data_IF_957781418573
#
_entry.id   IF_957781418573
#
_cell.length_a   1.000
_cell.length_b   1.000
_cell.length_c   1.000
_cell.angle_alpha   90.00
_cell.angle_beta   90.00
_cell.angle_gamma   90.00
#
_symmetry.space_group_name_H-M   'P 1'
#
loop_
_entity.id
_entity.type
_entity.pdbx_description
1 polymer ?
#
# COMPACT_ATOMS: atom_id res chain seq x y z
N UNK A 1 -0.07 -15.35 -9.13
CA UNK A 1 -0.05 -15.92 -7.92
C UNK A 1 1.84 -15.71 -7.64
N UNK A 2 1.63 -15.36 -6.65
CA UNK A 2 2.92 -15.01 -5.39
C UNK A 2 3.90 -15.69 -4.75
N UNK A 3 4.23 -16.37 -5.20
CA UNK A 3 5.21 -17.65 -3.99
C UNK A 3 6.81 -17.52 -3.76
N UNK A 4 7.25 -16.87 -2.41
CA UNK A 4 8.54 -16.80 -1.93
C UNK A 4 8.89 -17.69 -0.73
N UNK A 5 9.69 -18.44 -0.64
CA UNK A 5 10.41 -18.84 0.32
C UNK A 5 11.78 -18.45 0.53
N UNK A 6 11.96 -18.11 1.98
CA UNK A 6 13.80 -18.11 2.19
C UNK A 6 13.76 -18.28 3.23
N UNK A 7 14.78 -19.35 3.82
CA UNK A 7 15.38 -19.81 4.71
C UNK A 7 16.75 -19.00 5.59
N UNK A 8 17.17 -18.32 5.60
CA UNK A 8 18.70 -17.33 6.69
C UNK A 8 18.67 -17.71 8.17
N UNK A 9 19.56 -17.66 8.40
CA UNK A 9 20.05 -17.67 9.76
C UNK A 9 19.63 -16.93 10.80
N UNK A 10 18.88 -15.71 10.23
CA UNK A 10 18.52 -14.25 11.06
C UNK A 10 17.23 -13.90 11.35
N UNK A 11 16.80 -14.97 10.23
CA UNK A 11 15.21 -14.63 10.02
C UNK A 11 14.77 -15.93 9.88
N UNK A 12 15.40 -17.41 10.10
CA UNK A 12 14.96 -18.31 10.54
C UNK A 12 13.99 -18.56 8.85
N UNK A 13 13.25 -19.41 8.34
CA UNK A 13 12.54 -19.85 7.38
C UNK A 13 11.47 -19.02 7.99
N UNK A 14 10.94 -18.11 6.41
CA UNK A 14 9.53 -17.23 5.96
C UNK A 14 9.46 -18.19 4.70
N UNK A 15 7.74 -18.32 4.50
CA UNK A 15 6.96 -18.69 3.75
C UNK A 15 5.96 -17.41 3.11
N UNK A 16 6.02 -16.97 2.28
CA UNK A 16 4.99 -15.78 1.98
C UNK A 16 4.12 -16.16 0.76
N UNK A 17 3.02 -16.63 0.44
CA UNK A 17 2.18 -16.84 -0.71
C UNK A 17 1.22 -16.49 -0.92
N UNK A 18 0.61 -16.76 -1.41
CA UNK A 18 -0.82 -16.40 -2.19
C UNK A 18 -1.13 -16.07 -3.28
N UNK A 19 -2.46 -15.81 -3.60
CA UNK A 19 -3.31 -15.68 -5.14
C UNK A 19 -3.87 -13.96 -4.48
N UNK A 20 -3.97 -13.13 -6.10
CA UNK A 20 -5.03 -12.09 -5.55
C UNK A 20 -5.98 -11.96 -7.12
N UNK A 21 -6.93 -12.16 -7.18
CA UNK A 21 -7.87 -11.83 -8.25
C UNK A 21 -8.37 -10.66 -8.33
N UNK A 22 -8.57 -9.62 -9.28
CA UNK A 22 -9.24 -8.45 -9.86
C UNK A 22 -9.73 -8.39 -10.93
N UNK A 23 -11.14 -8.02 -11.11
CA UNK A 23 -11.97 -7.55 -12.11
C UNK A 23 -12.06 -6.32 -12.39
N UNK A 24 -12.19 -5.91 -14.04
CA UNK A 24 -12.04 -4.67 -14.15
C UNK A 24 -12.84 -4.83 -15.85
N UNK A 25 -13.91 -4.11 -15.89
CA UNK A 25 -14.56 -3.52 -17.47
C UNK A 25 -14.50 -2.38 -18.09
N UNK A 26 -14.19 -2.55 -19.38
CA UNK A 26 -14.17 -1.51 -20.07
C UNK A 26 -14.26 -1.28 -21.08
N UNK A 27 -15.24 -0.36 -22.18
CA UNK A 27 -15.58 -0.33 -23.34
C UNK A 27 -14.08 0.44 -24.02
N UNK A 28 -14.49 -0.29 -25.40
CA UNK A 28 -13.41 0.64 -25.89
C UNK A 28 -14.21 0.20 -27.82
N UNK A 29 -13.45 1.83 -28.62
CA UNK A 29 -13.91 1.54 -29.99
C UNK A 29 -12.83 0.56 -30.48
N UNK A 30 -13.18 0.01 -31.80
CA UNK A 30 -12.77 -1.10 -32.31
C UNK A 30 -12.33 -0.41 -34.00
N UNK A 31 -11.34 -0.31 -34.32
CA UNK A 31 -10.81 -0.14 -35.26
C UNK A 31 -9.82 -0.50 -36.17
N UNK A 32 -10.23 -1.84 -37.19
CA UNK A 32 -9.25 -2.40 -37.57
C UNK A 32 -7.59 -1.86 -38.17
N UNK A 33 -7.75 -0.83 -38.06
CA UNK A 33 -6.18 0.20 -39.06
C UNK A 33 -5.66 0.66 -38.06
N UNK A 34 -5.77 0.64 -36.28
CA UNK A 34 -5.41 1.84 -35.23
C UNK A 34 -5.63 1.15 -34.48
N UNK A 35 -6.30 0.04 -33.61
CA UNK A 35 -6.98 -0.27 -32.49
C UNK A 35 -7.86 -1.53 -32.94
N UNK A 36 -6.99 -2.40 -33.42
CA UNK A 36 -7.90 -3.76 -32.71
C UNK A 36 -7.96 -4.68 -31.76
N UNK A 37 -8.78 -5.39 -31.82
CA UNK A 37 -8.90 -6.00 -30.59
C UNK A 37 -7.84 -6.79 -29.26
N UNK A 38 -6.96 -6.83 -29.77
CA UNK A 38 -5.68 -7.31 -29.47
C UNK A 38 -4.86 -5.82 -28.73
N UNK A 39 -5.29 -4.78 -29.45
CA UNK A 39 -4.22 -3.97 -29.02
C UNK A 39 -5.01 -3.45 -27.46
N UNK A 40 -6.87 -3.09 -27.63
CA UNK A 40 -7.52 -2.95 -26.43
C UNK A 40 -7.21 -4.00 -25.42
N UNK A 41 -6.97 -5.25 -25.70
CA UNK A 41 -6.69 -6.37 -24.23
C UNK A 41 -5.62 -5.68 -23.97
N UNK A 42 -4.54 -5.28 -25.34
CA UNK A 42 -2.90 -5.44 -24.24
C UNK A 42 -2.87 -4.35 -23.43
N UNK A 43 -3.94 -3.49 -23.83
CA UNK A 43 -3.78 -2.02 -22.62
C UNK A 43 -4.54 -2.64 -21.75
N UNK A 44 -5.35 -3.06 -21.53
CA UNK A 44 -6.16 -3.25 -20.49
C UNK A 44 -5.48 -4.22 -19.61
N UNK A 45 -4.48 -5.80 -20.19
CA UNK A 45 -3.86 -6.43 -19.37
C UNK A 45 -2.62 -5.61 -18.72
N UNK A 46 -2.03 -4.90 -19.52
CA UNK A 46 -0.93 -3.94 -19.12
C UNK A 46 -1.28 -2.84 -17.68
N UNK A 47 -2.25 -2.55 -17.50
CA UNK A 47 -3.06 -1.85 -16.87
C UNK A 47 -3.18 -2.73 -15.85
N UNK A 48 -3.64 -3.47 -15.73
CA UNK A 48 -4.45 -4.56 -14.59
C UNK A 48 -3.24 -4.75 -13.84
N UNK A 49 -2.08 -5.45 -14.79
CA UNK A 49 -0.88 -6.04 -14.26
C UNK A 49 0.11 -5.05 -13.32
N UNK A 50 0.04 -3.82 -14.03
CA UNK A 50 0.71 -2.63 -13.07
C UNK A 50 -0.07 -2.30 -12.04
N UNK A 51 -1.21 -2.49 -11.69
CA UNK A 51 -1.94 -2.47 -10.86
C UNK A 51 -1.62 -3.23 -9.42
N UNK A 52 -2.12 -4.78 -10.29
CA UNK A 52 -1.71 -5.83 -9.48
C UNK A 52 -0.36 -5.58 -8.51
N UNK A 53 0.62 -5.72 -9.62
CA UNK A 53 1.99 -5.48 -9.01
C UNK A 53 2.33 -4.12 -8.04
N UNK A 54 1.86 -3.26 -7.79
CA UNK A 54 1.94 -2.45 -6.69
C UNK A 54 0.65 -3.63 -5.72
N UNK A 55 -0.11 -3.24 -6.00
CA UNK A 55 -0.86 -4.17 -4.83
C UNK A 55 -0.51 -5.33 -4.28
N UNK A 56 0.24 -6.37 -4.75
CA UNK A 56 1.03 -7.26 -4.32
C UNK A 56 2.18 -6.80 -3.10
N UNK A 57 3.03 -5.61 -4.07
CA UNK A 57 4.07 -4.87 -3.39
C UNK A 57 3.80 -4.54 -1.88
N UNK A 58 2.57 -3.96 -1.94
CA UNK A 58 2.16 -3.50 -0.69
C UNK A 58 1.49 -4.92 0.47
N UNK A 59 0.65 -4.93 -0.07
CA UNK A 59 0.17 -6.46 0.75
C UNK A 59 0.89 -7.23 1.15
N UNK A 60 2.23 -7.98 0.59
CA UNK A 60 2.81 -8.86 0.84
C UNK A 60 4.22 -8.32 1.73
N UNK A 61 4.53 -6.94 1.19
CA UNK A 61 5.85 -6.81 2.24
C UNK A 61 5.59 -5.38 3.47
N UNK A 62 4.38 -4.77 3.15
CA UNK A 62 3.75 -3.26 4.08
C UNK A 62 2.82 -4.25 4.88
N UNK A 63 1.75 -4.43 4.60
CA UNK A 63 0.89 -5.30 5.37
C UNK A 63 1.60 -6.37 6.67
N UNK A 64 1.91 -7.04 5.88
CA UNK A 64 2.10 -8.74 6.30
C UNK A 64 3.51 -8.45 7.70
N UNK A 65 4.36 -7.30 6.96
CA UNK A 65 5.44 -6.90 7.81
C UNK A 65 4.56 -5.93 9.18
N UNK A 66 3.61 -4.83 8.75
CA UNK A 66 2.95 -4.53 10.18
C UNK A 66 2.05 -5.29 11.23
N UNK A 67 1.18 -5.57 9.92
CA UNK A 67 0.93 -6.97 11.22
C UNK A 67 1.64 -7.83 11.94
N UNK A 68 2.88 -8.56 11.38
CA UNK A 68 3.97 -9.06 12.97
C UNK A 68 4.63 -7.94 13.68
N UNK A 69 4.61 -6.75 12.94
CA UNK A 69 5.24 -5.72 14.06
C UNK A 69 4.27 -5.28 14.75
N UNK A 70 2.63 -5.75 14.68
CA UNK A 70 1.62 -4.81 16.09
C UNK A 70 1.89 -5.77 16.67
N UNK A 71 1.56 -7.35 16.71
CA UNK A 71 1.82 -8.32 17.26
C UNK A 71 3.19 -8.79 18.05
N UNK A 72 4.41 -8.02 17.88
CA UNK A 72 5.75 -8.61 18.23
C UNK A 72 5.98 -6.46 18.64
N UNK A 73 4.94 -5.40 19.21
CA UNK A 73 5.43 -4.30 19.18
C UNK A 73 6.58 -4.02 20.55
N UNK A 74 7.34 -4.05 19.98
CA UNK A 74 8.95 -3.65 21.14
C UNK A 74 8.46 -2.46 22.07
N UNK A 75 7.68 -1.12 21.64
CA UNK A 75 7.33 -0.32 21.85
C UNK A 75 6.31 -0.50 23.14
N UNK A 76 6.47 -0.04 24.28
CA UNK A 76 5.35 -0.39 25.31
C UNK A 76 4.03 0.27 24.98
N UNK A 77 3.11 -0.49 25.22
CA UNK A 77 1.65 0.20 24.99
C UNK A 77 1.69 1.32 25.50
N UNK A 78 2.00 1.56 26.83
CA UNK A 78 1.96 3.35 27.24
C UNK A 78 2.43 3.93 26.42
N UNK A 79 3.64 4.28 25.62
CA UNK A 79 4.26 5.01 25.10
C UNK A 79 3.42 5.03 23.41
N UNK A 80 3.42 3.93 22.77
CA UNK A 80 2.28 4.39 21.54
C UNK A 80 0.96 4.48 21.43
N UNK A 81 0.28 4.52 23.02
CA UNK A 81 -1.25 4.99 23.62
C UNK A 81 -0.70 6.76 23.64
N UNK A 82 0.45 6.99 24.09
CA UNK A 82 0.31 8.48 24.63
C UNK A 82 0.88 9.13 22.89
N UNK A 83 2.00 8.63 22.16
CA UNK A 83 2.19 9.32 21.16
C UNK A 83 0.74 9.21 19.94
N UNK A 84 -0.50 8.10 20.07
CA UNK A 84 -1.46 8.21 19.29
C UNK A 84 -2.45 9.57 20.11
N UNK A 85 -2.52 9.87 21.24
CA UNK A 85 -3.25 10.51 21.67
C UNK A 85 -2.58 12.24 22.03
N UNK A 86 -1.69 11.74 22.15
CA UNK A 86 -1.15 13.72 22.39
C UNK A 86 -0.30 14.19 20.82
N UNK A 87 -0.15 13.73 19.97
CA UNK A 87 0.59 13.98 18.52
C UNK A 87 -0.81 14.73 17.97
N UNK A 88 -1.80 14.09 17.89
CA UNK A 88 -2.93 15.13 17.31
C UNK A 88 -3.45 16.49 17.69
N UNK A 89 -3.32 16.39 19.33
CA UNK A 89 -3.88 17.60 19.51
C UNK A 89 -2.13 18.47 20.04
N UNK A 90 -0.99 18.01 19.88
CA UNK A 90 0.24 18.86 19.42
C UNK A 90 0.07 19.35 17.87
N UNK A 91 -0.06 18.86 17.28
CA UNK A 91 0.10 19.23 15.81
C UNK A 91 -1.18 20.22 15.52
N UNK A 92 -2.31 20.41 15.75
CA UNK A 92 -3.70 21.36 15.98
C UNK A 92 -3.54 21.97 16.41
N UNK A 93 -2.71 22.41 17.62
CA UNK A 93 -2.22 23.50 18.35
C UNK A 93 -1.56 23.93 17.52
N UNK A 94 -0.45 23.61 16.92
CA UNK A 94 1.16 24.29 15.78
C UNK A 94 0.45 25.04 14.72
N UNK A 95 -0.73 24.53 14.12
CA UNK A 95 -1.26 24.59 13.05
C UNK A 95 -1.92 26.08 13.50
N UNK A 96 -2.64 26.14 14.16
CA UNK A 96 -3.87 27.31 14.87
C UNK A 96 -2.63 28.37 15.36
N UNK A 97 -1.73 28.33 15.89
CA UNK A 97 -0.38 28.62 16.02
C UNK A 97 0.41 29.54 14.71
N UNK A 98 0.01 28.88 13.86
CA UNK A 98 0.92 29.37 12.66
C UNK A 98 0.36 30.22 11.67
N UNK A 99 -1.55 29.81 12.10
CA UNK A 99 -2.46 30.27 11.20
C UNK A 99 -2.82 32.14 11.96
N UNK A 100 -2.59 31.41 12.67
CA UNK A 100 -2.91 33.43 13.43
C UNK A 100 -1.22 34.03 13.67
N UNK A 101 -0.21 33.77 13.18
CA UNK A 101 0.26 34.79 12.85
C UNK A 101 0.87 34.94 11.53
N UNK A 102 0.52 33.84 10.36
CA UNK A 102 -0.14 34.86 9.05
C UNK A 102 -0.95 35.43 9.00
N UNK A 103 -2.41 35.00 9.50
CA UNK A 103 -3.04 36.77 9.83
C UNK A 103 -2.86 37.67 10.63
N UNK A 104 -2.01 38.16 10.91
CA UNK A 104 -1.74 39.44 11.26
C UNK A 104 -0.58 39.76 10.69
N UNK A 105 0.21 39.39 9.78
CA UNK A 105 0.88 39.92 8.49
C UNK A 105 0.27 40.43 7.37
#
# INVERSE_FOLDING_TARGET
>A
MLWLQTNRQNSGMMNLGGSLTRQMEQDFAVNESTTPHLVNIGRMVEDVENKMRSSLNEIYFSKTCNVVNNLRSMQSQQESIVCRLTIPAFLHRRIHRIYITYCND
#
